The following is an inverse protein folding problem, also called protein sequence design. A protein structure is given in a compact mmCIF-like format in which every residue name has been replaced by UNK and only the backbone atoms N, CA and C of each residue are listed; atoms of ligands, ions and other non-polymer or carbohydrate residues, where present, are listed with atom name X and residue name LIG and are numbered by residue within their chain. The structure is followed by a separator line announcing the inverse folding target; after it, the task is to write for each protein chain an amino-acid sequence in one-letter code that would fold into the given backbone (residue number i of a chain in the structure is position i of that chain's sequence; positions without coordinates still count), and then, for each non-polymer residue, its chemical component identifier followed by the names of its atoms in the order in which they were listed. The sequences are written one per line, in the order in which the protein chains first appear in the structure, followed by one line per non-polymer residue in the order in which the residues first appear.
data_IF_012299134283
#
_entry.id   IF_012299134283
#
_cell.length_a   1.000
_cell.length_b   1.000
_cell.length_c   1.000
_cell.angle_alpha   90.00
_cell.angle_beta   90.00
_cell.angle_gamma   90.00
#
_symmetry.space_group_name_H-M   'P 1'
#
loop_
_entity.id
_entity.type
_entity.pdbx_description
1 polymer ?
#
# COMPACT_ATOMS: atom_id res chain seq x y z
N UNK A 1 -35.92 -48.97 43.66
CA UNK A 1 -34.35 -49.26 43.50
C UNK A 1 -34.30 -50.00 42.49
N UNK A 2 -33.28 -49.86 41.49
CA UNK A 2 -32.25 -49.59 40.54
C UNK A 2 -31.80 -50.80 40.91
N UNK A 3 -31.94 -51.37 39.47
CA UNK A 3 -30.50 -50.65 38.40
C UNK A 3 -29.81 -51.70 38.48
N UNK A 4 -29.49 -52.90 37.30
CA UNK A 4 -28.51 -52.77 36.20
C UNK A 4 -29.31 -54.28 34.80
N UNK A 5 -29.81 -53.44 34.11
CA UNK A 5 -30.27 -53.94 32.66
C UNK A 5 -29.19 -54.12 31.67
N UNK A 6 -28.44 -55.01 31.54
CA UNK A 6 -27.73 -55.42 30.36
C UNK A 6 -28.04 -55.12 28.96
N UNK A 7 -27.14 -54.55 28.20
CA UNK A 7 -27.30 -54.52 26.83
C UNK A 7 -26.07 -53.71 25.50
N UNK A 8 -25.31 -54.45 25.63
CA UNK A 8 -24.23 -54.21 24.43
C UNK A 8 -24.99 -54.22 23.35
N UNK A 9 -25.07 -53.35 22.29
CA UNK A 9 -24.83 -53.36 20.65
C UNK A 9 -23.64 -53.84 19.95
N UNK A 10 -23.27 -54.56 19.35
CA UNK A 10 -22.29 -55.15 18.30
C UNK A 10 -23.32 -54.40 17.03
N UNK A 11 -22.53 -53.31 16.00
CA UNK A 11 -23.35 -53.33 14.59
C UNK A 11 -23.07 -51.71 14.23
N UNK A 12 -22.29 -51.56 12.93
CA UNK A 12 -21.99 -50.49 12.12
C UNK A 12 -21.53 -49.78 12.07
N UNK A 13 -20.30 -49.49 12.03
CA UNK A 13 -19.75 -48.93 10.20
C UNK A 13 -20.70 -48.30 9.68
N UNK A 14 -21.43 -46.65 10.05
CA UNK A 14 -22.13 -45.83 9.66
C UNK A 14 -22.31 -44.46 10.05
N UNK A 15 -21.34 -44.32 10.67
CA UNK A 15 -21.40 -42.43 10.89
C UNK A 15 -20.06 -42.10 10.04
N UNK A 16 -19.81 -42.67 8.97
CA UNK A 16 -18.65 -42.21 8.39
C UNK A 16 -19.41 -41.56 6.96
N UNK A 17 -20.98 -41.11 7.07
CA UNK A 17 -21.59 -40.27 5.31
C UNK A 17 -22.55 -38.94 6.14
N UNK A 18 -22.07 -37.79 6.40
CA UNK A 18 -22.94 -37.17 5.96
C UNK A 18 -22.15 -35.50 6.58
N UNK A 19 -20.92 -35.38 5.54
CA UNK A 19 -21.19 -34.42 4.65
C UNK A 19 -21.51 -32.64 5.12
N UNK A 20 -20.53 -32.08 5.24
CA UNK A 20 -20.42 -30.66 5.59
C UNK A 20 -21.27 -29.54 4.69
N UNK A 21 -22.08 -29.17 5.63
CA UNK A 21 -22.95 -28.34 4.89
C UNK A 21 -22.59 -27.12 4.61
N UNK A 22 -21.38 -26.73 3.70
CA UNK A 22 -20.68 -25.85 3.70
C UNK A 22 -20.20 -25.48 2.48
N UNK A 23 -19.45 -26.85 1.64
CA UNK A 23 -18.56 -26.76 0.84
C UNK A 23 -19.23 -25.84 -0.40
N UNK A 24 -20.42 -25.31 -0.95
CA UNK A 24 -20.69 -24.72 -2.40
C UNK A 24 -21.00 -23.29 -1.48
N UNK A 25 -20.63 -22.49 -0.77
CA UNK A 25 -20.78 -21.43 -0.41
C UNK A 25 -19.66 -20.46 -0.78
N UNK A 26 -18.34 -21.23 -0.62
CA UNK A 26 -16.92 -20.17 -0.63
C UNK A 26 -16.39 -19.77 -1.87
N UNK A 27 -17.19 -20.15 -3.16
CA UNK A 27 -16.24 -19.92 -4.73
C UNK A 27 -16.50 -18.29 -5.01
N UNK A 28 -17.71 -17.37 -4.37
CA UNK A 28 -17.27 -16.22 -4.90
C UNK A 28 -16.40 -15.09 -4.13
N UNK A 29 -16.42 -15.52 -2.98
CA UNK A 29 -14.97 -14.76 -1.87
C UNK A 29 -13.82 -15.14 -2.68
N UNK A 30 -13.62 -16.21 -2.60
CA UNK A 30 -12.09 -16.61 -2.69
C UNK A 30 -12.03 -15.89 -4.59
N UNK A 31 -12.79 -15.95 -4.99
CA UNK A 31 -12.27 -15.40 -7.02
C UNK A 31 -12.72 -14.06 -6.48
N UNK A 32 -13.39 -13.08 -5.83
CA UNK A 32 -13.29 -11.35 -5.69
C UNK A 32 -12.45 -11.01 -4.91
N UNK A 33 -11.60 -11.81 -3.91
CA UNK A 33 -10.62 -11.68 -3.59
C UNK A 33 -9.29 -11.95 -4.09
N UNK A 34 -9.04 -12.73 -4.83
CA UNK A 34 -7.96 -13.08 -5.84
C UNK A 34 -7.98 -12.09 -6.78
N UNK A 35 -8.97 -11.61 -7.27
CA UNK A 35 -9.00 -10.17 -8.51
C UNK A 35 -8.84 -9.28 -7.42
N UNK A 36 -8.88 -8.56 -6.24
CA UNK A 36 -8.81 -7.52 -5.66
C UNK A 36 -7.22 -7.57 -5.62
N UNK A 37 -6.55 -8.74 -4.95
CA UNK A 37 -5.10 -9.14 -4.77
C UNK A 37 -4.09 -9.02 -5.94
N UNK A 38 -4.55 -9.08 -7.34
CA UNK A 38 -3.41 -8.81 -8.65
C UNK A 38 -3.57 -7.62 -8.98
N UNK A 39 -4.92 -6.54 -8.91
CA UNK A 39 -4.97 -5.18 -9.13
C UNK A 39 -4.10 -4.75 -8.28
N UNK A 40 -4.25 -5.00 -6.32
CA UNK A 40 -3.12 -4.26 -5.83
C UNK A 40 -1.70 -4.09 -5.82
N UNK A 41 -1.31 -5.91 -6.40
CA UNK A 41 -0.20 -6.20 -6.47
C UNK A 41 0.27 -5.17 -7.96
N UNK A 42 -0.31 -5.40 -8.92
CA UNK A 42 0.13 -4.05 -10.03
C UNK A 42 -0.34 -2.87 -9.95
N UNK A 43 -0.72 -2.21 -8.61
CA UNK A 43 -1.06 -1.25 -8.83
C UNK A 43 0.23 -0.86 -7.60
N UNK A 44 0.84 -1.66 -6.87
CA UNK A 44 2.01 -1.57 -5.96
C UNK A 44 3.26 -1.30 -6.86
N UNK A 45 3.32 -2.22 -7.81
CA UNK A 45 4.38 -2.68 -8.75
C UNK A 45 4.73 -0.99 -9.67
N UNK A 46 3.46 -0.33 -10.21
CA UNK A 46 3.24 0.64 -10.87
C UNK A 46 3.80 1.83 -10.09
N UNK A 47 3.35 1.71 -8.83
CA UNK A 47 4.00 3.07 -7.63
C UNK A 47 5.15 2.90 -7.32
N UNK A 48 5.64 2.08 -6.69
CA UNK A 48 7.18 1.58 -6.90
C UNK A 48 8.16 1.85 -7.83
N UNK A 49 7.52 1.52 -8.94
CA UNK A 49 8.43 1.93 -10.21
C UNK A 49 8.51 3.45 -10.32
N UNK A 50 7.18 4.03 -10.57
CA UNK A 50 7.39 5.53 -10.55
C UNK A 50 7.94 6.14 -9.49
N UNK A 51 7.91 5.59 -8.53
CA UNK A 51 8.61 6.57 -7.24
C UNK A 51 10.02 6.13 -7.75
N UNK A 52 10.89 4.98 -7.81
CA UNK A 52 12.48 4.99 -8.12
C UNK A 52 12.57 5.82 -8.83
N UNK A 53 11.78 5.57 -10.19
CA UNK A 53 12.16 6.11 -11.66
C UNK A 53 12.21 7.69 -11.41
N UNK A 54 11.26 8.49 -10.78
CA UNK A 54 11.32 9.49 -10.42
C UNK A 54 12.30 9.74 -9.34
N UNK A 55 12.57 9.32 -8.11
CA UNK A 55 13.94 9.43 -7.45
C UNK A 55 15.20 9.72 -8.42
N UNK A 56 15.32 8.96 -9.29
CA UNK A 56 16.72 8.73 -9.94
C UNK A 56 16.86 9.66 -10.84
N UNK A 57 15.38 10.19 -11.70
CA UNK A 57 15.61 10.90 -12.08
C UNK A 57 15.83 12.82 -11.36
N UNK A 58 15.72 12.87 -10.25
CA UNK A 58 15.89 14.27 -9.50
C UNK A 58 17.22 13.76 -9.17
N UNK A 59 17.57 12.75 -8.90
CA UNK A 59 18.81 12.70 -8.15
C UNK A 59 19.87 12.79 -9.80
N UNK A 60 19.51 12.21 -10.33
CA UNK A 60 20.86 12.72 -11.85
C UNK A 60 20.70 14.12 -11.80
N UNK A 61 19.34 14.60 -12.13
CA UNK A 61 19.22 16.48 -12.41
C UNK A 61 19.71 17.08 -11.59
N UNK A 62 19.78 16.60 -10.19
CA UNK A 62 20.40 17.06 -8.88
C UNK A 62 21.69 16.81 -9.02
N UNK A 63 22.31 15.74 -9.55
CA UNK A 63 24.04 15.67 -9.73
C UNK A 63 24.81 15.63 -10.75
N UNK A 64 23.75 16.19 -11.84
CA UNK A 64 24.81 16.82 -12.82
C UNK A 64 24.61 18.47 -13.55
N UNK A 65 24.61 18.88 -12.55
CA UNK A 65 25.21 20.62 -12.32
C UNK A 65 26.18 21.22 -11.54
N UNK A 66 26.46 22.43 -12.29
CA UNK A 66 27.80 22.95 -11.61
C UNK A 66 27.70 23.20 -10.00
N UNK A 67 27.03 22.54 -9.42
CA UNK A 67 26.65 22.68 -8.11
C UNK A 67 26.40 21.19 -7.14
N UNK A 68 26.88 20.58 -7.73
CA UNK A 68 26.48 19.04 -7.44
C UNK A 68 26.06 18.58 -5.78
N UNK A 69 27.08 19.15 -5.40
CA UNK A 69 27.00 18.81 -3.98
C UNK A 69 25.33 19.80 -3.06
N UNK A 70 25.27 20.94 -3.45
CA UNK A 70 24.06 21.74 -3.27
C UNK A 70 22.51 21.29 -3.75
N UNK A 71 22.80 20.63 -4.76
CA UNK A 71 21.82 20.11 -5.92
C UNK A 71 21.59 18.72 -4.80
N UNK A 72 22.28 17.79 -4.51
CA UNK A 72 21.86 16.45 -3.66
C UNK A 72 21.53 17.21 -2.39
N UNK A 73 22.49 18.09 -1.62
CA UNK A 73 21.94 18.34 -0.50
C UNK A 73 20.18 18.68 0.12
N UNK A 74 20.02 19.43 -1.01
CA UNK A 74 18.90 20.29 -1.05
C UNK A 74 17.48 19.38 -1.87
N UNK A 75 17.72 18.32 -2.25
CA UNK A 75 16.91 17.31 -2.56
C UNK A 75 16.69 16.23 -1.34
N UNK A 76 17.35 15.92 -0.83
CA UNK A 76 17.86 14.94 0.46
C UNK A 76 16.73 16.07 1.99
N UNK A 77 17.34 17.20 1.85
CA UNK A 77 16.40 18.12 2.86
C UNK A 77 15.25 18.41 2.38
N UNK A 78 14.55 18.25 1.57
CA UNK A 78 13.34 18.30 0.68
C UNK A 78 12.63 16.97 0.63
N UNK A 79 13.29 16.11 0.64
CA UNK A 79 12.52 14.43 1.40
C UNK A 79 12.44 14.37 2.61
N UNK A 80 13.49 14.79 3.78
CA UNK A 80 13.40 14.87 4.93
C UNK A 80 12.46 15.96 5.61
N UNK A 81 12.51 17.31 5.10
CA UNK A 81 11.32 18.47 5.85
C UNK A 81 9.77 17.60 6.08
N UNK A 82 9.35 17.08 4.76
CA UNK A 82 7.65 16.70 4.97
C UNK A 82 7.50 15.68 5.93
N UNK A 83 8.62 14.24 5.69
CA UNK A 83 8.50 13.15 6.46
C UNK A 83 8.95 13.55 8.07
N UNK A 84 9.48 14.11 8.63
CA UNK A 84 9.50 14.63 10.03
C UNK A 84 8.03 15.61 10.22
N UNK A 85 7.74 16.44 9.46
CA UNK A 85 6.90 17.38 9.95
C UNK A 85 5.65 17.21 10.32
N UNK A 86 5.40 16.18 8.62
CA UNK A 86 4.08 16.04 8.19
C UNK A 86 4.02 14.52 8.86
N UNK A 87 4.37 13.72 8.67
CA UNK A 87 4.20 12.17 9.01
C UNK A 87 2.87 11.49 10.33
N UNK A 88 2.91 12.56 11.30
CA UNK A 88 2.26 12.53 12.27
C UNK A 88 0.39 12.97 11.92
N UNK A 89 0.58 13.67 10.59
CA UNK A 89 -0.49 14.35 10.22
C UNK A 89 -1.03 13.48 9.46
N UNK A 90 -0.32 13.04 8.54
CA UNK A 90 -0.58 11.94 7.60
C UNK A 90 -1.18 10.65 7.73
N UNK A 91 -0.65 10.05 9.05
CA UNK A 91 -1.30 9.00 10.01
C UNK A 91 -2.74 9.50 10.19
N UNK A 92 -2.47 10.37 11.17
CA UNK A 92 -3.97 10.79 11.73
C UNK A 92 -5.38 11.01 10.60
N UNK A 93 -4.78 10.84 9.07
CA UNK A 93 -5.91 11.97 7.79
C UNK A 93 -6.08 10.31 8.05
N UNK A 94 -5.07 9.07 7.64
CA UNK A 94 -5.40 7.86 7.38
C UNK A 94 -6.48 7.33 8.03
N UNK A 95 -6.33 7.83 9.69
CA UNK A 95 -7.07 6.86 10.51
C UNK A 95 -8.87 7.53 10.58
N UNK A 96 -8.83 8.78 9.71
CA UNK A 96 -10.21 9.44 9.07
C UNK A 96 -10.78 8.84 8.48
N UNK A 97 -9.80 8.82 7.35
CA UNK A 97 -10.61 8.61 6.10
C UNK A 97 -10.69 6.76 5.70
N UNK A 98 -9.70 5.95 6.38
CA UNK A 98 -10.14 4.31 6.35
C UNK A 98 -9.13 4.29 5.11
N UNK A 99 -8.43 3.07 5.23
CA UNK A 99 -7.35 2.36 4.82
C UNK A 99 -7.38 2.78 2.99
N UNK A 100 -8.66 2.22 2.46
CA UNK A 100 -8.55 1.79 1.04
C UNK A 100 -8.92 3.56 0.13
N UNK A 101 -9.71 4.60 1.62
CA UNK A 101 -9.81 6.15 0.67
C UNK A 101 -8.64 6.97 0.91
N UNK A 102 -7.93 6.67 1.76
CA UNK A 102 -6.31 7.04 2.32
C UNK A 102 -5.31 6.41 1.22
N UNK A 103 -5.38 5.13 0.66
CA UNK A 103 -4.45 4.75 -0.19
C UNK A 103 -4.95 4.98 -1.79
N UNK A 104 -5.95 5.49 -2.08
CA UNK A 104 -6.39 5.76 -3.47
C UNK A 104 -5.72 7.71 -3.29
N UNK A 105 -6.45 8.09 -2.17
CA UNK A 105 -6.39 9.77 -2.48
C UNK A 105 -4.41 9.70 -2.13
N UNK A 106 -3.84 8.96 -1.60
CA UNK A 106 -2.01 9.29 -1.10
C UNK A 106 -1.79 8.92 -2.77
N UNK A 107 -2.36 8.36 -3.02
CA UNK A 107 -2.01 7.58 -4.86
C UNK A 107 -1.93 8.92 -6.20
N UNK A 108 -3.57 9.06 -5.94
CA UNK A 108 -3.48 10.43 -6.69
C UNK A 108 -2.30 11.83 -6.32
N UNK A 109 -2.32 12.22 -5.25
CA UNK A 109 -1.49 13.38 -4.67
C UNK A 109 -0.05 12.66 -5.31
N UNK A 110 0.54 11.40 -5.03
CA UNK A 110 1.63 11.50 -5.50
C UNK A 110 2.03 11.27 -7.29
N UNK A 111 0.76 10.71 -7.95
CA UNK A 111 0.74 10.98 -9.43
C UNK A 111 0.81 12.46 -9.81
N UNK A 112 0.06 13.52 -9.02
CA UNK A 112 0.07 14.69 -9.58
C UNK A 112 1.48 15.49 -8.91
N UNK A 113 2.00 14.80 -7.84
CA UNK A 113 3.77 14.69 -8.27
C UNK A 113 4.30 14.39 -8.95
N UNK A 114 4.52 13.48 -9.43
CA UNK A 114 5.01 12.76 -10.08
C UNK A 114 4.98 13.38 -11.81
N UNK A 115 3.59 13.05 -12.29
CA UNK A 115 3.26 13.65 -13.46
C UNK A 115 4.03 15.26 -13.83
N UNK A 116 3.66 15.98 -13.26
CA UNK A 116 4.67 17.33 -13.47
C UNK A 116 6.26 17.48 -13.22
N UNK A 117 6.34 16.53 -12.49
CA UNK A 117 7.89 16.96 -12.04
C UNK A 117 8.39 15.76 -13.61
N UNK A 118 8.12 15.06 -13.86
CA UNK A 118 8.91 14.59 -15.36
C UNK A 118 7.81 15.67 -16.42
N UNK A 119 7.31 16.39 -16.62
CA UNK A 119 7.03 17.28 -17.73
C UNK A 119 8.05 18.67 -17.45
N UNK A 120 8.35 18.67 -16.08
CA UNK A 120 9.40 19.94 -15.64
C UNK A 120 11.08 19.57 -15.16
N UNK A 121 11.41 18.68 -15.41
CA UNK A 121 12.60 18.15 -14.96
C UNK A 121 13.71 19.14 -15.44
N UNK A 122 13.40 19.30 -16.58
CA UNK A 122 14.64 20.22 -17.72
C UNK A 122 15.33 21.51 -16.99
N UNK A 123 14.58 21.86 -16.09
CA UNK A 123 15.35 22.90 -15.00
C UNK A 123 15.43 22.41 -13.50
N UNK A 124 16.87 22.47 -12.96
CA UNK A 124 17.57 22.15 -11.90
C UNK A 124 17.07 22.93 -10.87
N UNK A 125 16.69 23.83 -10.96
CA UNK A 125 16.02 24.89 -9.65
C UNK A 125 14.56 24.13 -9.34
N UNK A 126 14.01 23.61 -10.24
CA UNK A 126 13.12 22.97 -9.75
C UNK A 126 13.47 21.65 -8.89
N UNK A 127 13.87 21.13 -9.15
CA UNK A 127 14.24 19.35 -8.56
C UNK A 127 13.54 19.44 -6.76
N UNK A 128 13.82 20.29 -6.22
CA UNK A 128 13.84 20.55 -4.30
C UNK A 128 12.22 20.69 -4.45
N UNK A 129 11.63 21.63 -5.34
CA UNK A 129 10.02 21.78 -5.66
C UNK A 129 9.22 20.28 -5.60
N UNK A 130 9.97 19.40 -6.73
CA UNK A 130 9.49 18.28 -6.67
C UNK A 130 9.78 17.58 -6.07
N UNK A 131 10.91 17.42 -5.83
CA UNK A 131 11.40 16.26 -4.25
C UNK A 131 10.30 16.70 -3.24
N UNK A 132 9.93 18.20 -2.50
CA UNK A 132 9.19 18.20 -1.26
C UNK A 132 7.46 18.25 -1.59
N UNK A 133 7.23 18.59 -3.15
CA UNK A 133 6.05 18.08 -3.16
C UNK A 133 5.78 16.36 -2.97
N UNK A 134 6.30 15.72 -3.54
CA UNK A 134 6.27 14.30 -3.88
C UNK A 134 6.51 13.80 -2.13
N UNK A 135 7.19 14.19 -1.63
CA UNK A 135 7.44 13.82 0.05
C UNK A 135 6.22 14.06 0.59
N UNK A 136 5.59 15.25 0.42
CA UNK A 136 4.67 15.84 1.49
C UNK A 136 3.22 14.52 0.77
N UNK A 137 2.95 14.44 -0.41
CA UNK A 137 2.04 13.58 -0.90
C UNK A 137 2.30 12.54 -0.22
N UNK A 138 3.31 11.65 0.47
CA UNK A 138 3.79 10.13 0.50
C UNK A 138 3.20 10.17 2.10
N UNK A 139 3.27 11.42 2.83
CA UNK A 139 2.90 11.38 3.91
C UNK A 139 1.56 10.92 4.45
N UNK A 140 0.71 10.42 3.20
CA UNK A 140 -1.34 9.90 3.46
C UNK A 140 -0.20 8.98 3.19
N UNK A 141 0.35 8.22 1.58
CA UNK A 141 -0.03 6.92 0.99
C UNK A 141 0.84 5.78 1.94
N UNK A 142 2.19 6.66 2.81
CA UNK A 142 2.73 4.81 3.12
C UNK A 142 1.84 4.55 4.12
N UNK A 143 1.13 5.58 5.41
CA UNK A 143 0.87 4.68 6.45
C UNK A 143 -0.66 4.01 6.22
N UNK A 144 -1.42 4.62 4.84
CA UNK A 144 -2.59 4.31 4.47
C UNK A 144 -1.49 2.49 3.91
N UNK A 145 -0.73 2.64 2.73
CA UNK A 145 -0.20 1.40 2.59
C UNK A 145 -0.33 0.05 3.42
N UNK A 146 0.56 0.72 4.52
CA UNK A 146 0.64 -0.38 5.70
C UNK A 146 -0.56 -0.91 6.40
N UNK A 147 -1.49 0.18 6.01
CA UNK A 147 -2.94 -0.16 6.60
C UNK A 147 -3.70 -1.32 5.77
N UNK A 148 -3.48 -0.88 4.61
CA UNK A 148 -4.77 -1.81 3.79
C UNK A 148 -3.87 -3.14 3.57
N UNK A 149 -2.50 -3.59 3.83
CA UNK A 149 -1.85 -4.95 3.78
C UNK A 149 -2.94 -5.90 4.54
N UNK A 150 -3.34 -5.12 6.04
CA UNK A 150 -4.42 -5.93 6.77
C UNK A 150 -5.55 -6.65 6.36
N UNK A 151 -6.00 -5.93 5.26
CA UNK A 151 -7.32 -5.86 4.77
C UNK A 151 -7.48 -6.83 3.50
N UNK A 152 -6.32 -7.08 2.74
CA UNK A 152 -6.25 -7.71 1.64
C UNK A 152 -5.95 -9.22 1.47
#
# INVERSE_FOLDING_TARGET
MALLNSALPRGSALTLRRIVPGAARGLPAAVAQASNGSVYLGAKFLSQAAQNMLIIALLVTAGTQGSASVGLSSFFVAMLLPSVLLGPLGGGLVDRLGPSRAYALGAALRSAAIVPGFLFLCDANLVWVVAIAYSTASQVFTPAEFALVHHV
#
